data_IF_776042442280
#
_entry.id   IF_776042442280
#
_cell.length_a   1.000
_cell.length_b   1.000
_cell.length_c   1.000
_cell.angle_alpha   90.00
_cell.angle_beta   90.00
_cell.angle_gamma   90.00
#
_symmetry.space_group_name_H-M   'P 1'
#
loop_
_entity.id
_entity.type
_entity.pdbx_description
1 polymer ?
#
# COMPACT_ATOMS: atom_id res chain seq x y z
N UNK A 1 8.48 -11.72 19.99
CA UNK A 1 7.22 -11.31 19.17
C UNK A 1 6.67 -10.16 19.89
N UNK A 2 6.89 -9.11 19.76
CA UNK A 2 6.56 -7.43 19.99
C UNK A 2 5.28 -8.19 21.11
N UNK A 3 3.94 -9.14 20.91
CA UNK A 3 2.23 -8.93 20.94
C UNK A 3 2.15 -10.14 21.65
N UNK A 4 3.23 -10.89 21.44
CA UNK A 4 2.86 -12.37 22.60
C UNK A 4 1.60 -13.32 21.17
N UNK A 5 1.67 -13.08 19.92
CA UNK A 5 0.34 -13.56 19.01
C UNK A 5 1.11 -15.24 19.00
N UNK A 6 0.33 -15.60 18.45
CA UNK A 6 0.67 -16.96 17.88
C UNK A 6 0.11 -17.45 16.38
N UNK A 7 0.60 -17.48 15.66
CA UNK A 7 0.03 -17.55 13.90
C UNK A 7 1.24 -17.77 13.17
N UNK A 8 0.26 -18.91 12.55
CA UNK A 8 0.66 -19.91 11.33
C UNK A 8 0.79 -19.10 10.10
N UNK A 9 2.17 -18.60 9.40
CA UNK A 9 1.74 -17.98 8.34
C UNK A 9 1.77 -18.75 7.24
N UNK A 10 1.07 -18.16 6.10
CA UNK A 10 0.57 -18.81 5.10
C UNK A 10 0.58 -18.34 4.05
N UNK A 11 1.15 -18.56 2.88
CA UNK A 11 1.73 -17.63 1.33
C UNK A 11 0.31 -18.40 0.61
N UNK A 12 0.48 -16.57 0.00
CA UNK A 12 -0.22 -17.20 -1.19
C UNK A 12 0.20 -16.27 -2.41
N UNK A 13 0.23 -16.25 -3.34
CA UNK A 13 0.78 -16.05 -5.03
C UNK A 13 0.28 -13.84 -4.84
N UNK A 14 -0.74 -13.25 -4.30
CA UNK A 14 -1.08 -12.61 -4.62
C UNK A 14 -2.37 -11.85 -3.78
N UNK A 15 -2.68 -10.16 -3.57
CA UNK A 15 -3.29 -10.10 -2.68
C UNK A 15 -4.91 -10.06 -2.69
N UNK A 16 -5.56 -10.29 -4.21
CA UNK A 16 -6.82 -10.96 -4.37
C UNK A 16 -6.97 -12.17 -4.19
N UNK A 17 -5.97 -13.01 -3.97
CA UNK A 17 -6.26 -14.48 -3.75
C UNK A 17 -5.94 -14.42 -2.01
N UNK A 18 -5.73 -13.37 -1.18
CA UNK A 18 -5.34 -13.61 -0.20
C UNK A 18 -6.34 -13.35 0.50
N UNK A 19 -7.32 -11.84 -0.05
CA UNK A 19 -8.56 -11.97 -0.03
C UNK A 19 -9.82 -12.59 -0.02
N UNK A 20 -9.39 -13.33 -1.20
CA UNK A 20 -10.49 -14.33 -1.10
C UNK A 20 -10.41 -15.28 -0.03
N UNK A 21 -9.17 -15.62 0.40
CA UNK A 21 -8.86 -16.79 1.63
C UNK A 21 -9.58 -15.99 3.04
N UNK A 22 -9.51 -15.38 3.38
CA UNK A 22 -10.06 -14.40 4.34
C UNK A 22 -11.59 -14.34 3.95
N UNK A 23 -12.37 -14.04 3.00
CA UNK A 23 -13.77 -14.08 2.50
C UNK A 23 -14.49 -15.38 2.65
N UNK A 24 -13.53 -16.43 2.59
CA UNK A 24 -14.43 -17.90 2.28
C UNK A 24 -13.81 -18.41 3.20
N UNK A 25 -13.01 -17.86 4.37
CA UNK A 25 -13.06 -18.30 5.82
C UNK A 25 -12.12 -19.25 5.48
N UNK A 26 -11.37 -19.35 4.97
CA UNK A 26 -10.15 -20.60 5.10
C UNK A 26 -8.99 -19.89 5.89
N UNK A 27 -8.26 -18.59 5.90
CA UNK A 27 -7.95 -18.32 7.21
C UNK A 27 -8.39 -17.30 8.04
N UNK A 28 -7.99 -17.11 9.01
CA UNK A 28 -8.63 -16.14 10.21
C UNK A 28 -8.63 -14.57 9.90
N UNK A 29 -7.04 -14.31 9.18
CA UNK A 29 -7.02 -13.42 9.17
C UNK A 29 -6.03 -12.52 7.95
N UNK A 30 -5.61 -11.46 7.41
CA UNK A 30 -4.83 -11.30 6.14
C UNK A 30 -4.31 -10.25 6.66
N UNK A 31 -2.70 -9.79 5.81
CA UNK A 31 -2.24 -8.26 5.84
C UNK A 31 -2.69 -7.86 3.94
N UNK A 32 -3.40 -6.82 3.30
CA UNK A 32 -3.69 -6.66 2.12
C UNK A 32 -3.99 -5.56 2.42
N UNK A 33 -3.45 -5.40 0.75
CA UNK A 33 -3.78 -2.95 0.39
C UNK A 33 -5.03 -3.38 0.06
N UNK A 34 -5.06 -2.05 0.50
CA UNK A 34 -6.72 -1.30 0.83
C UNK A 34 -7.84 -1.86 -0.79
N UNK A 35 -6.96 -1.45 -1.94
CA UNK A 35 -7.91 -1.87 -2.85
C UNK A 35 -8.39 -3.27 -3.34
N UNK A 36 -7.82 -4.33 -2.80
CA UNK A 36 -7.92 -5.33 -3.06
C UNK A 36 -8.71 -6.39 -2.09
N UNK A 37 -9.11 -6.20 -0.68
CA UNK A 37 -10.19 -6.10 0.09
C UNK A 37 -11.63 -5.31 0.07
N UNK A 38 -11.46 -4.06 -0.47
CA UNK A 38 -12.84 -3.23 -0.45
C UNK A 38 -13.84 -3.78 -0.81
N UNK A 39 -13.79 -4.44 -2.03
CA UNK A 39 -15.15 -5.53 -2.60
C UNK A 39 -15.75 -6.68 -1.28
N UNK A 40 -14.43 -6.91 -0.37
CA UNK A 40 -15.11 -8.12 0.54
C UNK A 40 -15.94 -7.34 1.63
N UNK A 41 -14.89 -6.18 2.18
CA UNK A 41 -15.78 -5.06 3.00
C UNK A 41 -16.71 -4.59 2.64
N UNK A 42 -17.19 -4.65 1.84
CA UNK A 42 -18.69 -3.20 0.99
C UNK A 42 -19.81 -4.59 1.41
N UNK A 43 -19.01 -6.21 0.91
CA UNK A 43 -20.32 -7.08 0.89
C UNK A 43 -20.17 -7.64 2.03
N UNK A 44 -19.94 -7.10 3.76
CA UNK A 44 -19.79 -7.46 4.38
C UNK A 44 -19.26 -8.84 5.23
N UNK A 45 -18.06 -9.43 4.42
CA UNK A 45 -17.81 -10.51 4.41
C UNK A 45 -16.06 -10.49 4.48
N UNK A 46 -15.65 -9.41 5.12
CA UNK A 46 -14.32 -8.95 5.91
C UNK A 46 -14.58 -7.50 6.55
N UNK A 47 -13.58 -7.81 7.73
CA UNK A 47 -13.48 -6.85 8.81
C UNK A 47 -12.21 -6.28 8.90
N UNK A 48 -11.91 -4.81 8.52
CA UNK A 48 -10.80 -4.19 8.73
C UNK A 48 -10.41 -4.32 10.14
N UNK A 49 -9.06 -4.72 10.97
CA UNK A 49 -9.17 -4.65 12.35
C UNK A 49 -8.07 -3.57 12.54
N UNK A 50 -6.88 -2.87 11.13
CA UNK A 50 -6.47 -2.25 12.01
C UNK A 50 -5.82 -1.62 10.74
N UNK A 51 -5.68 -0.25 10.57
CA UNK A 51 -4.71 0.10 9.26
C UNK A 51 -3.18 0.63 9.55
N UNK A 52 -2.16 0.31 8.74
CA UNK A 52 -1.01 0.44 8.82
C UNK A 52 -0.15 2.51 8.50
N UNK A 53 -1.27 2.69 8.14
CA UNK A 53 -1.15 4.33 7.52
C UNK A 53 -1.16 5.33 8.73
N UNK A 54 -0.53 6.97 8.89
CA UNK A 54 -0.45 7.11 10.02
C UNK A 54 -2.02 7.72 10.26
N UNK A 55 -2.61 8.03 9.45
CA UNK A 55 -4.48 8.30 9.25
C UNK A 55 -4.83 7.31 8.56
N UNK A 56 -6.32 7.28 9.39
CA UNK A 56 -7.40 6.22 8.96
C UNK A 56 -7.51 6.44 7.87
N UNK A 57 -8.03 5.30 7.29
CA UNK A 57 -8.48 5.41 5.86
C UNK A 57 -9.60 5.59 5.46
N UNK A 58 -10.18 6.70 4.53
CA UNK A 58 -11.47 7.53 4.31
C UNK A 58 -12.71 6.16 3.73
N UNK A 59 -12.42 5.26 3.38
CA UNK A 59 -12.80 4.28 2.67
C UNK A 59 -12.69 2.74 3.89
N UNK A 60 -12.23 3.11 4.93
CA UNK A 60 -12.24 1.96 6.19
C UNK A 60 -12.48 2.94 7.27
N UNK A 61 -13.42 4.13 7.70
CA UNK A 61 -13.04 4.98 8.75
C UNK A 61 -13.63 4.28 10.13
N UNK A 62 -14.07 2.78 10.37
CA UNK A 62 -14.07 2.36 11.65
C UNK A 62 -12.89 1.69 12.18
N UNK A 63 -11.88 1.48 11.20
CA UNK A 63 -10.62 0.62 11.33
C UNK A 63 -9.92 1.87 11.85
N UNK A 64 -9.23 1.27 13.53
CA UNK A 64 -8.07 2.30 14.30
C UNK A 64 -6.96 2.48 13.47
N UNK A 65 -5.60 3.26 13.42
CA UNK A 65 -4.46 2.98 13.14
C UNK A 65 -3.88 2.59 14.14
N UNK A 66 -2.63 1.82 13.59
CA UNK A 66 -1.45 1.30 14.84
C UNK A 66 -1.23 2.91 16.18
N UNK A 67 -0.90 3.59 15.74
CA UNK A 67 -0.72 4.66 16.64
C UNK A 67 -1.70 4.72 17.42
N UNK A 68 -3.38 4.85 17.09
CA UNK A 68 -4.17 5.36 17.66
C UNK A 68 -4.47 3.62 18.44
N UNK A 69 -3.30 2.67 18.53
CA UNK A 69 -3.81 1.52 19.08
C UNK A 69 -2.22 1.60 20.06
N UNK A 70 -1.56 2.73 20.20
CA UNK A 70 -0.54 3.27 21.54
C UNK A 70 0.76 1.97 20.69
N UNK A 71 1.08 1.67 19.29
CA UNK A 71 2.40 1.78 18.59
C UNK A 71 2.81 2.56 17.77
N UNK A 72 3.78 3.39 17.93
CA UNK A 72 4.55 4.03 16.52
C UNK A 72 5.17 3.10 15.49
N UNK A 73 4.11 3.12 14.48
CA UNK A 73 4.62 2.27 13.45
C UNK A 73 2.69 2.08 12.49
N UNK A 74 3.86 2.66 11.53
CA UNK A 74 3.34 2.74 9.67
C UNK A 74 4.32 2.27 8.78
N UNK A 75 3.49 1.55 7.75
CA UNK A 75 3.84 1.20 6.71
C UNK A 75 3.34 1.40 5.35
N UNK A 76 4.52 1.97 4.11
CA UNK A 76 3.89 2.09 3.24
C UNK A 76 4.24 1.09 1.99
N UNK A 77 3.08 0.66 1.79
CA UNK A 77 4.00 0.19 0.26
C UNK A 77 4.35 0.70 -0.87
N UNK A 78 5.45 0.79 -0.92
CA UNK A 78 6.17 2.03 -2.18
C UNK A 78 6.21 1.02 -3.12
N UNK A 79 6.09 1.93 -3.95
CA UNK A 79 5.88 1.42 -5.64
C UNK A 79 7.20 2.36 -6.65
N UNK A 80 8.09 2.00 -7.50
CA UNK A 80 9.13 2.66 -7.93
C UNK A 80 9.81 1.85 -9.05
N UNK A 81 9.89 2.90 -10.28
CA UNK A 81 10.26 2.70 -11.27
C UNK A 81 12.37 2.88 -10.92
N UNK A 82 12.72 2.13 -10.93
CA UNK A 82 14.61 1.98 -11.24
C UNK A 82 15.05 2.10 -12.29
N UNK A 83 15.85 3.02 -12.80
CA UNK A 83 16.58 2.89 -13.93
C UNK A 83 17.61 1.92 -14.11
N UNK A 84 18.29 1.47 -15.33
CA UNK A 84 19.41 0.50 -15.41
C UNK A 84 20.36 1.15 -14.78
N UNK A 85 21.71 0.46 -14.04
CA UNK A 85 23.01 0.87 -13.40
C UNK A 85 23.30 1.83 -14.80
N UNK A 86 24.21 3.14 -14.60
CA UNK A 86 24.96 3.61 -15.59
C UNK A 86 24.03 4.48 -16.67
N UNK A 87 22.52 4.54 -16.23
CA UNK A 87 21.72 4.93 -16.91
C UNK A 87 22.58 6.43 -17.34
N UNK A 88 22.57 7.03 -18.43
CA UNK A 88 22.53 8.62 -18.94
C UNK A 88 21.58 9.06 -18.29
N UNK A 89 22.72 10.63 -18.28
CA UNK A 89 21.57 11.98 -17.67
C UNK A 89 20.70 12.02 -18.34
N UNK A 90 20.80 12.26 -19.41
CA UNK A 90 19.57 12.29 -20.85
C UNK A 90 18.49 11.09 -20.13
N UNK A 91 18.57 10.30 -20.55
CA UNK A 91 17.45 9.24 -20.18
C UNK A 91 16.75 9.12 -18.87
N UNK A 92 17.81 9.75 -17.84
CA UNK A 92 17.27 9.91 -16.15
C UNK A 92 16.31 11.00 -16.37
N UNK A 93 16.75 12.13 -17.26
CA UNK A 93 16.25 13.65 -16.77
C UNK A 93 14.71 13.02 -17.79
N UNK A 94 14.37 12.47 -19.22
CA UNK A 94 13.53 12.20 -19.81
C UNK A 94 12.22 11.34 -18.79
N UNK A 95 12.90 9.80 -18.52
CA UNK A 95 12.19 9.23 -17.09
C UNK A 95 11.41 10.00 -16.19
N UNK A 96 12.57 10.62 -15.63
CA UNK A 96 12.13 11.89 -14.48
C UNK A 96 11.03 12.63 -14.85
N UNK A 97 10.70 13.89 -16.13
CA UNK A 97 9.93 14.47 -16.41
C UNK A 97 8.65 13.65 -16.92
N UNK A 98 8.80 12.63 -17.32
CA UNK A 98 7.73 11.78 -18.24
C UNK A 98 6.66 10.89 -17.17
N UNK A 99 7.70 10.13 -15.69
CA UNK A 99 6.62 10.16 -14.97
C UNK A 99 6.31 10.97 -14.03
N UNK A 100 7.08 12.07 -13.72
CA UNK A 100 6.15 13.31 -13.47
C UNK A 100 5.33 13.65 -13.96
N UNK A 101 4.98 14.09 -15.50
CA UNK A 101 3.88 14.31 -16.08
C UNK A 101 2.83 13.07 -15.92
N UNK A 102 3.16 12.09 -15.58
CA UNK A 102 1.79 10.68 -15.75
C UNK A 102 1.45 11.06 -14.21
N UNK A 103 2.49 11.16 -13.03
CA UNK A 103 1.79 11.18 -11.57
C UNK A 103 1.23 13.03 -11.40
N UNK A 104 1.27 13.46 -12.33
CA UNK A 104 0.52 15.01 -12.30
C UNK A 104 -0.88 15.06 -12.81
N UNK A 105 -0.97 14.10 -13.96
CA UNK A 105 -2.23 13.66 -15.06
C UNK A 105 -3.42 13.57 -13.67
N UNK A 106 -4.67 14.28 -14.02
CA UNK A 106 -5.76 13.76 -13.67
C UNK A 106 -6.08 12.90 -13.81
N UNK A 107 -6.32 11.69 -14.83
CA UNK A 107 -6.13 10.18 -14.57
C UNK A 107 -5.50 9.45 -13.62
N UNK A 108 -4.16 9.71 -13.25
CA UNK A 108 -3.67 9.17 -12.29
C UNK A 108 -4.05 9.45 -10.84
N UNK A 109 -4.19 11.10 -10.95
CA UNK A 109 -5.04 11.67 -8.99
C UNK A 109 -5.88 11.08 -9.05
N UNK A 110 -6.93 10.82 -10.12
CA UNK A 110 -8.05 10.15 -9.71
C UNK A 110 -8.02 8.59 -9.70
N UNK A 111 -7.39 7.80 -10.39
CA UNK A 111 -6.93 6.53 -10.18
C UNK A 111 -6.84 6.39 -8.83
N UNK A 112 -5.72 7.03 -8.09
CA UNK A 112 -5.03 6.84 -6.98
C UNK A 112 -5.74 6.63 -5.95
N UNK A 113 -6.85 8.00 -6.11
CA UNK A 113 -7.60 8.30 -4.62
C UNK A 113 -8.78 7.09 -4.85
N UNK A 114 -8.80 7.11 -6.22
CA UNK A 114 -10.03 5.21 -5.88
C UNK A 114 -9.81 4.26 -5.51
N UNK A 115 -8.41 4.31 -5.51
CA UNK A 115 -7.61 2.88 -4.88
C UNK A 115 -6.87 3.10 -3.56
N UNK A 116 -7.32 3.76 -3.04
CA UNK A 116 -6.53 4.44 -1.45
C UNK A 116 -5.21 4.10 -1.83
N UNK A 117 -4.42 5.10 -3.12
CA UNK A 117 -2.68 4.78 -3.11
C UNK A 117 -2.86 5.83 -2.60
N UNK A 118 -2.02 6.48 -1.87
CA UNK A 118 -0.81 7.22 -0.85
C UNK A 118 0.37 7.52 -1.25
N UNK A 119 0.96 8.50 -1.40
CA UNK A 119 2.27 8.75 -1.22
C UNK A 119 2.87 9.64 -2.22
N UNK A 120 3.86 10.47 -1.83
CA UNK A 120 4.26 11.82 -3.01
C UNK A 120 5.15 11.11 -3.91
N UNK A 121 5.16 11.83 -4.69
CA UNK A 121 6.30 11.69 -6.07
C UNK A 121 7.87 11.79 -5.49
N UNK A 122 8.39 10.63 -5.13
CA UNK A 122 9.90 11.05 -4.89
C UNK A 122 10.54 10.57 -6.37
N UNK A 123 11.61 11.57 -6.91
CA UNK A 123 12.88 11.42 -7.41
C UNK A 123 14.33 11.35 -6.86
N UNK A 124 15.20 10.87 -7.96
CA UNK A 124 16.53 11.14 -7.64
C UNK A 124 17.09 11.21 -6.23
N UNK A 125 17.44 11.90 -5.34
CA UNK A 125 18.16 11.72 -4.03
C UNK A 125 17.29 11.21 -3.11
N UNK A 126 15.82 12.16 -3.19
CA UNK A 126 15.51 11.83 -2.08
C UNK A 126 14.74 10.48 -2.38
N UNK A 127 14.39 9.84 -3.58
CA UNK A 127 13.85 8.43 -3.76
C UNK A 127 15.38 7.70 -3.42
N UNK A 128 16.21 7.86 -3.48
CA UNK A 128 17.62 7.06 -2.91
C UNK A 128 17.80 7.03 -1.46
N UNK A 129 17.19 8.60 -0.94
CA UNK A 129 17.27 8.53 0.53
C UNK A 129 15.98 8.08 1.72
N UNK A 130 14.78 7.63 0.86
CA UNK A 130 13.90 6.77 0.91
C UNK A 130 14.13 5.25 1.91
N UNK A 131 14.82 4.83 0.91
CA UNK A 131 15.53 3.56 0.70
C UNK A 131 16.90 3.38 2.25
N UNK A 132 17.12 3.81 2.37
CA UNK A 132 18.28 4.38 3.30
C UNK A 132 17.93 3.80 4.86
#
# INVERSE_FOLDING_TARGET
ANFDLKMKYVPYKGGGTVAKQVAGKHINSSVNNPSEIEGFYNAGVAVPLVAFTNERLDKFPNAPTMKEKGQDFAYYMQRSVVGAPEMSADAQAYYTALFKKVFDSKEWQDYRTSKSLYGDFLSGAALQDYWK
#
